data_IF_847313835538
#
_entry.id   IF_847313835538
#
_cell.length_a   1.000
_cell.length_b   1.000
_cell.length_c   1.000
_cell.angle_alpha   90.00
_cell.angle_beta   90.00
_cell.angle_gamma   90.00
#
_symmetry.space_group_name_H-M   'P 1'
#
loop_
_entity.id
_entity.type
_entity.pdbx_description
1 polymer ?
#
# COMPACT_ATOMS: atom_id res chain seq x y z
N UNK A 1 -2.21 46.21 -0.24
CA UNK A 1 -1.44 44.57 0.67
C UNK A 1 -1.53 44.20 -0.58
N UNK A 2 0.03 43.52 -0.98
CA UNK A 2 0.18 42.69 -1.59
C UNK A 2 0.77 41.58 -0.96
N UNK A 3 -0.04 40.41 -1.41
CA UNK A 3 0.08 39.23 -0.73
C UNK A 3 0.36 37.70 -2.02
N UNK A 4 2.04 37.69 -1.34
CA UNK A 4 2.57 37.01 -2.30
C UNK A 4 2.52 35.22 -1.58
N UNK A 5 1.98 34.53 -2.27
CA UNK A 5 2.48 32.85 -1.57
C UNK A 5 2.87 31.78 -2.86
N UNK A 6 3.66 30.81 -2.13
CA UNK A 6 4.29 29.36 -3.16
C UNK A 6 3.08 28.67 -2.91
N UNK A 7 2.42 27.82 -3.48
CA UNK A 7 1.10 26.63 -3.53
C UNK A 7 2.01 25.19 -3.43
N UNK A 8 1.67 24.70 -2.48
CA UNK A 8 2.10 23.29 -1.96
C UNK A 8 2.44 22.49 -3.33
N UNK A 9 1.66 22.66 -4.30
CA UNK A 9 1.50 21.91 -5.57
C UNK A 9 1.53 22.75 -6.93
N UNK A 10 2.37 22.39 -7.90
CA UNK A 10 2.65 22.93 -8.73
C UNK A 10 1.42 23.42 -9.62
N UNK A 11 0.77 24.36 -9.97
CA UNK A 11 0.01 24.78 -11.13
C UNK A 11 0.31 24.60 -12.37
N UNK A 12 -0.01 23.39 -13.15
CA UNK A 12 0.37 23.63 -14.63
C UNK A 12 -0.04 24.05 -15.21
N UNK A 13 -1.54 24.68 -15.04
CA UNK A 13 -2.72 25.54 -15.38
C UNK A 13 -1.73 26.88 -15.87
N UNK A 14 -2.24 27.62 -16.86
CA UNK A 14 -1.75 29.55 -17.39
C UNK A 14 -3.32 29.28 -17.61
N UNK A 15 -3.51 30.30 -16.62
CA UNK A 15 -5.16 30.78 -16.69
C UNK A 15 -4.87 32.19 -16.45
N UNK A 16 -5.25 33.48 -17.90
CA UNK A 16 -5.37 34.49 -18.05
C UNK A 16 -6.52 34.78 -18.39
N UNK A 17 -7.79 35.15 -17.46
CA UNK A 17 -8.98 35.88 -17.42
C UNK A 17 -8.83 37.27 -17.40
N UNK A 18 -9.67 37.98 -18.10
CA UNK A 18 -10.24 39.19 -17.92
C UNK A 18 -11.75 39.38 -17.59
N UNK A 19 -12.18 39.04 -16.31
CA UNK A 19 -13.54 38.89 -16.03
C UNK A 19 -14.01 39.54 -14.58
N UNK A 20 -15.07 39.90 -14.40
CA UNK A 20 -15.39 40.55 -12.93
C UNK A 20 -15.29 39.65 -11.53
N UNK A 21 -14.90 38.60 -12.00
CA UNK A 21 -14.44 37.10 -10.97
C UNK A 21 -13.06 36.92 -10.26
N UNK A 22 -13.00 36.47 -9.47
CA UNK A 22 -11.31 36.11 -8.92
C UNK A 22 -11.44 34.65 -8.84
N UNK A 23 -11.03 33.91 -9.99
CA UNK A 23 -11.29 32.65 -10.60
C UNK A 23 -9.93 31.82 -9.44
N UNK A 24 -10.43 31.30 -8.67
CA UNK A 24 -9.94 30.24 -7.62
C UNK A 24 -10.12 29.14 -7.59
N UNK A 25 -10.60 28.40 -8.66
CA UNK A 25 -10.77 26.81 -8.75
C UNK A 25 -9.65 26.08 -8.72
N UNK A 26 -8.43 26.12 -9.20
CA UNK A 26 -7.58 25.76 -9.22
C UNK A 26 -6.69 26.09 -8.09
N UNK A 27 -7.27 27.16 -6.91
CA UNK A 27 -6.34 26.75 -5.63
C UNK A 27 -7.94 26.21 -4.76
N UNK A 28 -9.03 26.02 -4.89
CA UNK A 28 -9.94 25.02 -4.32
C UNK A 28 -9.33 23.26 -4.97
N UNK A 29 -8.83 23.22 -5.37
CA UNK A 29 -8.19 21.46 -6.05
C UNK A 29 -6.79 21.76 -5.01
N UNK A 30 -6.36 22.42 -4.70
CA UNK A 30 -4.94 22.59 -4.18
C UNK A 30 -5.08 22.55 -2.98
N UNK A 31 -6.08 23.25 -2.20
CA UNK A 31 -6.77 22.97 -0.69
C UNK A 31 -7.76 21.76 -0.48
N UNK A 32 -8.32 21.07 -1.74
CA UNK A 32 -9.29 19.40 -1.21
C UNK A 32 -8.11 18.68 -0.85
N UNK A 33 -8.71 18.53 0.37
CA UNK A 33 -7.99 17.04 0.89
C UNK A 33 -7.46 16.14 0.11
N UNK A 34 -6.06 15.70 -0.04
CA UNK A 34 -5.64 14.53 -0.21
C UNK A 34 -6.45 13.29 0.14
N UNK A 35 -7.01 12.63 -0.73
CA UNK A 35 -7.56 11.56 -0.14
C UNK A 35 -5.57 9.77 0.08
N UNK A 36 -6.25 9.52 1.24
CA UNK A 36 -5.08 8.78 1.95
C UNK A 36 -4.88 7.04 1.34
N UNK A 37 -4.20 6.87 0.70
CA UNK A 37 -4.40 5.36 -0.03
C UNK A 37 -3.48 4.41 0.94
N UNK A 38 -3.56 3.52 1.49
CA UNK A 38 -2.37 2.20 1.66
C UNK A 38 -1.86 1.70 0.83
N UNK A 39 -1.01 1.41 0.82
CA UNK A 39 -0.01 0.43 0.33
C UNK A 39 0.45 -0.92 0.68
N UNK A 40 0.74 -2.33 0.23
CA UNK A 40 1.41 -2.93 0.61
C UNK A 40 2.32 -3.51 -0.48
N UNK A 41 3.45 -3.27 -0.36
CA UNK A 41 4.48 -4.15 -1.13
C UNK A 41 4.99 -5.60 -0.72
N UNK A 42 4.77 -6.60 -1.55
CA UNK A 42 5.22 -8.05 -0.81
C UNK A 42 6.21 -8.92 -1.56
N UNK A 43 6.99 -9.45 -1.22
CA UNK A 43 8.15 -10.37 -2.03
C UNK A 43 8.80 -11.38 -1.16
N UNK A 44 9.13 -12.10 -1.80
CA UNK A 44 9.84 -13.29 -1.01
C UNK A 44 11.01 -13.45 -0.08
N UNK A 45 11.05 -11.99 -0.32
CA UNK A 45 12.02 -11.41 1.05
C UNK A 45 11.67 -10.43 2.38
N UNK A 46 10.30 -10.06 1.97
CA UNK A 46 9.55 -9.16 3.21
C UNK A 46 8.52 -8.60 2.29
N UNK A 47 7.84 -7.88 3.31
CA UNK A 47 6.86 -6.81 3.14
C UNK A 47 6.77 -5.70 3.72
N UNK A 48 6.51 -4.67 2.97
CA UNK A 48 6.41 -3.37 3.34
C UNK A 48 5.38 -2.73 3.05
N UNK A 49 4.80 -2.09 4.30
CA UNK A 49 3.75 -1.03 4.63
C UNK A 49 3.84 0.01 4.63
N UNK A 50 2.74 1.38 4.02
CA UNK A 50 2.82 2.50 3.84
C UNK A 50 1.85 3.31 3.43
N UNK A 51 1.65 4.91 3.38
CA UNK A 51 0.64 5.11 2.87
C UNK A 51 1.16 5.91 1.93
N UNK A 52 0.34 6.62 1.13
CA UNK A 52 0.29 7.77 -0.53
C UNK A 52 -1.07 8.67 0.26
N UNK A 53 -0.08 9.76 0.63
CA UNK A 53 -1.22 10.91 0.82
C UNK A 53 -0.80 12.18 -0.51
N UNK A 54 -1.44 12.56 -1.49
CA UNK A 54 -0.70 13.27 -2.78
C UNK A 54 0.41 12.82 -2.76
N UNK A 55 1.32 13.70 -2.95
CA UNK A 55 2.82 13.76 -2.74
C UNK A 55 3.68 13.06 -2.06
N UNK A 56 2.66 12.98 -0.72
CA UNK A 56 3.35 12.35 0.56
C UNK A 56 3.64 11.22 0.86
N UNK A 57 4.33 10.45 1.10
CA UNK A 57 4.67 8.99 1.40
C UNK A 57 5.17 8.91 2.36
N UNK A 58 4.57 8.08 2.84
CA UNK A 58 5.05 7.37 4.76
C UNK A 58 5.34 6.00 4.64
N UNK A 59 6.21 5.50 5.37
CA UNK A 59 6.44 3.71 5.32
C UNK A 59 5.85 3.64 6.71
N UNK A 60 5.00 2.60 6.80
CA UNK A 60 4.85 2.45 7.97
C UNK A 60 5.11 1.10 8.69
N UNK A 61 5.55 0.39 8.06
CA UNK A 61 6.32 -0.43 8.61
C UNK A 61 6.82 -1.81 7.65
N UNK A 62 7.90 -1.91 7.98
CA UNK A 62 8.60 -2.95 7.20
C UNK A 62 8.85 -4.11 7.84
N UNK A 63 9.12 -5.47 7.29
CA UNK A 63 8.86 -7.34 7.97
C UNK A 63 10.01 -7.45 6.83
N UNK A 64 11.33 -8.14 7.09
CA UNK A 64 12.20 -8.83 6.30
C UNK A 64 11.34 -10.44 6.91
N UNK A 65 11.30 -11.34 5.84
CA UNK A 65 11.10 -13.08 5.79
C UNK A 65 12.09 -13.56 5.24
N UNK A 66 12.89 -14.80 5.95
CA UNK A 66 13.37 -15.84 4.62
C UNK A 66 12.79 -16.91 4.95
N UNK A 67 12.16 -16.71 3.47
CA UNK A 67 11.43 -18.24 3.36
C UNK A 67 12.17 -18.94 2.43
N UNK A 68 12.00 -20.44 2.83
CA UNK A 68 12.91 -21.30 2.66
C UNK A 68 12.96 -21.79 0.99
N UNK A 69 13.87 -21.61 0.18
CA UNK A 69 14.07 -21.99 -1.34
C UNK A 69 13.75 -23.05 -1.61
N UNK A 70 12.91 -23.55 -3.11
CA UNK A 70 12.93 -24.98 -3.83
C UNK A 70 14.42 -25.85 -3.65
N UNK A 71 14.39 -26.85 -2.91
CA UNK A 71 15.46 -27.73 -3.11
C UNK A 71 15.05 -28.68 -4.31
N UNK A 72 16.19 -28.95 -5.22
CA UNK A 72 15.59 -30.03 -6.65
C UNK A 72 16.10 -31.02 -6.40
N UNK A 73 16.74 -31.48 -5.25
CA UNK A 73 16.81 -32.90 -4.96
C UNK A 73 15.61 -33.48 -4.34
N UNK A 74 15.59 -34.47 -5.22
CA UNK A 74 14.34 -36.01 -4.93
C UNK A 74 14.70 -36.22 -3.46
N UNK A 75 13.59 -37.45 -3.80
CA UNK A 75 13.82 -38.30 -2.11
C UNK A 75 12.30 -38.14 -0.93
N UNK A 76 12.85 -39.44 0.21
CA UNK A 76 11.55 -39.26 0.79
C UNK A 76 11.57 -38.24 1.79
N UNK A 77 12.46 -37.44 1.99
CA UNK A 77 12.35 -36.05 2.59
C UNK A 77 11.94 -34.61 1.87
N UNK A 78 11.79 -34.93 0.48
CA UNK A 78 11.24 -33.96 -0.17
C UNK A 78 10.45 -33.69 0.11
N UNK A 79 9.08 -34.35 0.25
CA UNK A 79 7.44 -34.25 0.57
C UNK A 79 7.42 -33.07 2.15
N UNK A 80 8.35 -33.61 2.94
CA UNK A 80 8.70 -32.82 4.43
C UNK A 80 8.93 -31.69 3.99
N UNK A 81 9.74 -31.41 3.24
CA UNK A 81 10.40 -30.38 3.10
C UNK A 81 8.99 -29.10 2.53
N UNK A 82 8.56 -29.87 1.58
CA UNK A 82 7.66 -29.64 0.71
C UNK A 82 6.72 -28.75 1.75
N UNK A 83 6.18 -29.82 2.19
CA UNK A 83 4.90 -29.57 3.05
C UNK A 83 5.35 -28.21 4.16
N UNK A 84 6.70 -28.57 4.60
CA UNK A 84 7.66 -27.06 5.85
C UNK A 84 7.38 -25.70 5.25
N UNK A 85 7.84 -25.60 4.06
CA UNK A 85 7.37 -24.34 2.87
C UNK A 85 6.26 -23.97 2.64
N UNK A 86 5.40 -24.83 2.24
CA UNK A 86 3.79 -24.43 2.10
C UNK A 86 3.39 -23.63 3.61
N UNK A 87 3.86 -24.55 5.18
CA UNK A 87 3.57 -23.88 6.24
C UNK A 87 4.06 -22.24 6.41
N UNK A 88 5.53 -22.78 6.06
CA UNK A 88 6.23 -20.92 6.75
C UNK A 88 5.69 -19.97 5.17
N UNK A 89 4.81 -20.35 4.55
CA UNK A 89 4.77 -19.16 3.37
C UNK A 89 2.97 -18.88 3.80
N UNK A 90 2.24 -19.79 4.44
CA UNK A 90 1.04 -19.90 5.02
C UNK A 90 1.07 -18.85 5.98
N UNK A 91 2.06 -19.13 6.92
CA UNK A 91 2.33 -18.29 8.54
C UNK A 91 2.72 -16.98 7.73
N UNK A 92 3.47 -16.44 6.58
CA UNK A 92 3.71 -15.40 6.11
C UNK A 92 2.86 -14.82 6.39
N UNK A 93 1.91 -15.34 4.96
CA UNK A 93 0.83 -14.38 4.19
C UNK A 93 -0.35 -14.53 5.68
N UNK A 94 -0.86 -15.18 6.79
CA UNK A 94 -1.78 -15.01 7.91
C UNK A 94 -1.09 -13.94 8.05
N UNK A 95 0.29 -13.54 8.35
CA UNK A 95 1.05 -12.41 9.62
C UNK A 95 1.03 -11.24 8.66
N UNK A 96 1.22 -11.20 7.52
CA UNK A 96 0.84 -10.06 6.75
C UNK A 96 -0.45 -9.87 6.48
N UNK A 97 -1.54 -10.21 6.67
CA UNK A 97 -3.00 -10.13 6.66
C UNK A 97 -3.35 -9.29 8.19
N UNK A 98 -2.53 -10.26 9.41
CA UNK A 98 -2.61 -9.38 10.59
C UNK A 98 -2.78 -8.25 10.81
N UNK A 99 -1.22 -7.63 10.22
CA UNK A 99 -0.49 -5.83 10.23
C UNK A 99 -1.35 -5.49 9.36
N UNK A 100 -1.80 -6.03 8.08
CA UNK A 100 -2.29 -5.03 7.40
C UNK A 100 -3.99 -4.47 8.19
N UNK A 101 -4.24 -5.22 8.61
CA UNK A 101 -5.89 -4.75 9.54
C UNK A 101 -5.31 -4.00 10.46
N UNK A 102 -4.05 -4.35 11.08
CA UNK A 102 -3.68 -3.58 12.43
C UNK A 102 -3.27 -2.11 11.73
N UNK A 103 -2.66 -1.92 10.67
CA UNK A 103 -2.15 -0.40 10.14
C UNK A 103 -3.76 0.06 9.18
N UNK A 104 -4.31 -0.35 8.75
CA UNK A 104 -5.50 0.28 7.54
C UNK A 104 -7.15 0.30 8.53
N UNK A 105 -7.22 -0.80 9.41
CA UNK A 105 -8.55 -0.50 9.90
C UNK A 105 -7.87 -0.47 11.57
N UNK A 106 -9.13 0.55 11.82
CA UNK A 106 -9.19 1.43 12.91
C UNK A 106 -10.58 1.26 13.37
N UNK A 107 -11.29 0.67 14.48
CA UNK A 107 -12.45 0.26 15.25
C UNK A 107 -13.83 -0.22 13.76
N UNK A 108 -13.07 -1.15 13.19
CA UNK A 108 -13.88 -2.01 12.04
C UNK A 108 -13.81 -1.11 10.87
N UNK A 109 -13.46 0.13 10.44
CA UNK A 109 -13.59 1.11 9.87
C UNK A 109 -12.04 1.37 8.95
N UNK A 110 -11.96 1.43 7.54
CA UNK A 110 -10.62 1.29 6.76
C UNK A 110 -10.36 3.07 6.83
N UNK A 111 -9.24 3.00 7.60
CA UNK A 111 -8.62 4.19 7.60
C UNK A 111 -8.19 5.06 6.50
N UNK A 112 -7.69 4.24 5.19
CA UNK A 112 -7.23 4.86 3.95
C UNK A 112 -8.60 4.27 3.01
N UNK A 113 -8.90 5.72 1.90
CA UNK A 113 -9.43 5.71 1.00
C UNK A 113 -9.34 4.11 0.03
N UNK A 114 -8.45 3.60 -0.33
CA UNK A 114 -8.58 2.33 -0.90
C UNK A 114 -6.68 1.74 -0.57
N UNK A 115 -6.85 0.46 -0.88
CA UNK A 115 -5.28 -0.15 -0.59
C UNK A 115 -5.35 -0.83 -2.10
N UNK A 116 -3.66 -0.18 -2.27
CA UNK A 116 -2.88 -0.92 -3.50
C UNK A 116 -1.79 -1.98 -2.88
N UNK A 117 -2.03 -3.21 -3.61
CA UNK A 117 -1.05 -4.29 -3.52
C UNK A 117 -0.03 -4.68 -4.72
N UNK A 118 0.82 -4.57 -4.26
CA UNK A 118 1.67 -4.66 -5.17
C UNK A 118 2.74 -6.06 -4.98
N UNK A 119 3.51 -6.47 -5.81
CA UNK A 119 4.54 -7.33 -5.01
C UNK A 119 5.21 -8.26 -6.61
N UNK A 120 5.74 -9.45 -6.10
CA UNK A 120 6.24 -10.40 -7.24
C UNK A 120 5.40 -11.49 -6.77
N UNK A 121 5.45 -12.65 -7.65
CA UNK A 121 5.25 -14.23 -7.62
C UNK A 121 3.21 -14.03 -7.05
N UNK A 122 2.66 -15.32 -6.70
CA UNK A 122 1.48 -15.52 -6.22
C UNK A 122 0.91 -15.05 -4.95
N UNK A 123 1.99 -14.15 -4.43
CA UNK A 123 1.68 -13.72 -2.94
C UNK A 123 0.58 -12.79 -2.76
N UNK A 124 0.76 -11.52 -3.38
CA UNK A 124 -0.51 -10.65 -3.41
C UNK A 124 -2.36 -11.33 -3.86
N UNK A 125 -2.10 -12.29 -5.02
CA UNK A 125 -2.88 -13.13 -5.22
C UNK A 125 -3.95 -13.58 -3.82
N UNK A 126 -3.00 -14.22 -3.24
CA UNK A 126 -3.72 -15.29 -2.00
C UNK A 126 -3.69 -14.08 -1.03
N UNK A 127 -2.90 -13.06 -0.73
CA UNK A 127 -3.17 -11.85 0.01
C UNK A 127 -5.01 -11.31 0.10
N UNK A 128 -5.07 -11.11 -1.15
CA UNK A 128 -6.56 -10.59 -1.50
C UNK A 128 -7.94 -11.91 -0.92
N UNK A 129 -7.26 -13.25 -1.82
CA UNK A 129 -8.09 -14.47 -1.49
C UNK A 129 -8.31 -13.97 0.15
N UNK A 130 -7.20 -14.24 0.82
CA UNK A 130 -7.22 -14.35 2.32
C UNK A 130 -8.30 -13.05 3.12
N UNK A 131 -7.70 -12.14 2.62
CA UNK A 131 -8.61 -10.68 3.29
C UNK A 131 -9.97 -10.50 2.72
N UNK A 132 -10.30 -11.31 1.72
CA UNK A 132 -11.97 -11.46 1.18
C UNK A 132 -12.83 -12.49 2.00
N UNK A 133 -12.17 -13.29 3.07
CA UNK A 133 -12.45 -13.89 4.04
C UNK A 133 -12.54 -13.12 5.17
N UNK A 134 -12.23 -12.37 5.76
CA UNK A 134 -11.82 -11.79 6.74
C UNK A 134 -12.81 -10.22 6.75
N UNK A 135 -13.00 -9.88 5.58
CA UNK A 135 -13.98 -8.64 5.47
C UNK A 135 -15.83 -9.41 5.01
#
# INVERSE_FOLDING_TARGET
MNIDFEPFKPINTTLYMCDNKFHTECLHDLLAADQTYGFIIMDGNGTLYGTLCGNHREVLQKITVDLPKKHGRGGQSALRFARLRLEKRQNYLTKVAELATHHFITNDKCNVAGLILAGSADFKNKLMELSLIHI
#
